data_IF_023619834804
#
_entry.id   IF_023619834804
#
_cell.length_a   1.000
_cell.length_b   1.000
_cell.length_c   1.000
_cell.angle_alpha   90.00
_cell.angle_beta   90.00
_cell.angle_gamma   90.00
#
_symmetry.space_group_name_H-M   'P 1'
#
loop_
_entity.id
_entity.type
_entity.pdbx_description
1 polymer ?
#
# COMPACT_ATOMS: atom_id res chain seq x y z
N UNK A 1 -6.47 6.58 18.59
CA UNK A 1 -7.35 5.51 18.11
C UNK A 1 -6.76 5.45 16.44
N UNK A 2 -6.27 4.55 15.98
CA UNK A 2 -5.05 4.20 14.83
C UNK A 2 -5.73 2.96 13.99
N UNK A 3 -6.10 3.34 12.78
CA UNK A 3 -7.45 2.16 11.27
C UNK A 3 -5.73 1.96 11.09
N UNK A 4 -5.90 0.56 10.89
CA UNK A 4 -4.49 -0.42 10.15
C UNK A 4 -5.42 -1.37 8.93
N UNK A 5 -4.62 -1.03 8.16
CA UNK A 5 -5.18 -1.79 6.68
C UNK A 5 -4.01 -2.62 6.21
N UNK A 6 -4.18 -3.53 5.92
CA UNK A 6 -3.33 -4.27 4.45
C UNK A 6 -3.30 -3.89 3.23
N UNK A 7 -2.51 -3.65 2.61
CA UNK A 7 -2.58 -2.93 1.14
C UNK A 7 -2.03 -4.31 -0.01
N UNK A 8 -2.70 -4.53 -0.70
CA UNK A 8 -2.41 -5.95 -1.48
C UNK A 8 -2.15 -4.91 -2.72
N UNK A 9 -1.06 -5.02 -3.43
CA UNK A 9 -0.84 -4.14 -4.65
C UNK A 9 -0.11 -4.93 -5.87
N UNK A 10 -0.59 -4.96 -7.00
CA UNK A 10 -0.14 -5.08 -8.49
C UNK A 10 0.18 -4.23 -9.78
N UNK A 11 1.86 -4.84 -9.28
CA UNK A 11 2.49 -3.63 -10.23
C UNK A 11 3.12 -4.05 -11.78
N UNK A 12 3.12 -3.08 -12.84
CA UNK A 12 3.64 -3.49 -14.08
C UNK A 12 4.85 -4.70 -13.97
N UNK A 13 5.11 -5.53 -14.82
CA UNK A 13 6.16 -6.15 -14.87
C UNK A 13 7.33 -5.75 -14.99
N UNK A 14 8.28 -6.65 -13.70
CA UNK A 14 9.69 -5.63 -13.13
C UNK A 14 9.69 -4.70 -12.38
N UNK A 15 8.64 -4.24 -12.20
CA UNK A 15 8.94 -2.88 -11.04
C UNK A 15 8.33 -2.86 -9.61
N UNK A 16 8.37 -4.00 -9.40
CA UNK A 16 7.87 -3.91 -7.54
C UNK A 16 8.54 -3.47 -6.87
N UNK A 17 9.90 -3.78 -7.22
CA UNK A 17 11.10 -3.67 -5.92
C UNK A 17 10.79 -2.02 -5.97
N UNK A 18 11.11 -1.77 -7.68
CA UNK A 18 10.96 -0.03 -7.10
C UNK A 18 10.19 0.51 -7.14
N UNK A 19 8.79 0.18 -6.98
CA UNK A 19 7.32 0.66 -6.46
C UNK A 19 7.15 0.44 -4.96
N UNK A 20 8.02 -0.55 -4.39
CA UNK A 20 8.37 -1.09 -2.97
C UNK A 20 8.85 0.05 -2.37
N UNK A 21 10.19 0.35 -3.10
CA UNK A 21 10.57 1.37 -2.30
C UNK A 21 10.32 2.65 -2.29
N UNK A 22 8.97 2.97 -3.27
CA UNK A 22 8.42 4.46 -3.40
C UNK A 22 7.10 4.53 -2.14
N UNK A 23 6.82 3.04 -2.38
CA UNK A 23 5.45 3.02 -1.18
C UNK A 23 6.22 3.03 0.48
N UNK A 24 7.05 2.18 0.50
CA UNK A 24 7.75 3.02 2.03
C UNK A 24 7.65 4.06 2.32
N UNK A 25 8.08 5.28 1.79
CA UNK A 25 8.12 6.21 1.87
C UNK A 25 7.35 7.20 2.00
N UNK A 26 5.90 6.50 1.58
CA UNK A 26 4.31 6.96 2.19
C UNK A 26 4.49 7.40 3.05
N UNK A 27 3.98 8.46 3.57
CA UNK A 27 3.59 8.99 4.88
C UNK A 27 1.98 7.79 5.39
N UNK A 28 2.44 7.01 6.73
CA UNK A 28 1.32 6.44 7.11
C UNK A 28 1.73 4.89 6.71
N UNK A 29 2.38 4.76 5.80
CA UNK A 29 2.99 3.10 5.34
C UNK A 29 4.14 3.06 6.61
N UNK A 30 3.94 1.69 7.20
CA UNK A 30 4.60 1.02 8.20
C UNK A 30 5.65 0.27 7.74
N UNK A 31 5.12 -0.26 6.35
CA UNK A 31 5.36 -1.65 6.04
C UNK A 31 4.97 -1.86 4.21
N UNK A 32 6.37 -2.17 3.34
CA UNK A 32 6.32 -2.26 2.53
C UNK A 32 7.19 -3.44 1.76
N UNK A 33 6.74 -4.73 1.30
CA UNK A 33 7.75 -5.57 0.69
C UNK A 33 7.24 -5.79 -0.43
N UNK A 34 8.14 -6.41 -1.28
CA UNK A 34 7.72 -7.33 -2.84
C UNK A 34 7.79 -8.47 -2.52
N UNK A 35 6.95 -9.41 -2.98
CA UNK A 35 6.79 -10.99 -2.71
C UNK A 35 6.14 -11.43 -3.82
N UNK A 36 6.67 -13.03 -3.51
CA UNK A 36 5.81 -13.80 -4.40
C UNK A 36 4.41 -14.24 -3.89
N UNK A 37 3.70 -14.23 -5.08
CA UNK A 37 2.24 -14.99 -4.40
C UNK A 37 0.97 -13.82 -5.74
N UNK A 38 0.25 -14.51 -5.34
CA UNK A 38 -1.27 -13.60 -6.80
C UNK A 38 -0.96 -11.98 -6.35
N UNK A 39 -0.59 -11.09 -5.08
CA UNK A 39 -0.18 -9.74 -5.38
C UNK A 39 1.29 -9.35 -5.31
N UNK A 40 1.74 -8.45 -5.72
CA UNK A 40 3.20 -8.55 -6.03
C UNK A 40 3.89 -7.40 -4.95
N UNK A 41 2.92 -6.85 -3.86
CA UNK A 41 3.59 -6.01 -3.01
C UNK A 41 2.09 -6.03 -1.48
N UNK A 42 3.07 -6.59 -0.52
CA UNK A 42 2.08 -6.24 0.55
C UNK A 42 2.68 -5.13 1.68
N UNK A 43 1.92 -4.69 1.34
CA UNK A 43 1.98 -3.00 2.69
C UNK A 43 0.99 -3.08 3.88
N UNK A 44 1.94 -2.54 4.81
CA UNK A 44 0.69 -2.62 5.91
C UNK A 44 0.29 -0.46 6.56
N UNK A 45 -0.09 0.06 6.57
CA UNK A 45 -0.57 1.60 6.67
C UNK A 45 -1.36 1.77 7.72
N UNK A 46 -0.96 2.76 8.02
CA UNK A 46 -1.98 2.98 9.84
C UNK A 46 -2.68 4.95 9.65
N UNK A 47 -3.57 4.98 9.96
CA UNK A 47 -4.04 6.28 10.20
C UNK A 47 -5.15 6.35 10.93
N UNK A 48 -5.43 7.95 11.43
CA UNK A 48 -6.06 8.61 12.42
C UNK A 48 -7.47 7.86 12.25
N UNK A 49 -8.16 7.44 11.13
CA UNK A 49 -9.57 7.23 10.64
C UNK A 49 -9.43 7.29 9.27
N UNK A 50 -10.66 6.46 9.01
CA UNK A 50 -10.79 5.67 7.47
C UNK A 50 -10.45 6.59 6.45
N UNK A 51 -11.14 7.85 6.68
CA UNK A 51 -10.97 9.16 5.37
C UNK A 51 -9.91 9.33 5.28
N UNK A 52 -8.63 9.58 6.12
CA UNK A 52 -7.44 9.73 6.13
C UNK A 52 -6.54 8.45 5.33
N UNK A 53 -7.07 7.24 5.81
CA UNK A 53 -5.99 5.95 4.98
C UNK A 53 -6.77 5.84 3.81
N UNK A 54 -8.12 6.38 3.55
CA UNK A 54 -8.98 6.30 1.87
C UNK A 54 -7.70 7.30 1.22
N UNK A 55 -7.17 8.52 2.17
CA UNK A 55 -6.72 9.83 1.06
C UNK A 55 -5.13 8.86 0.83
N UNK A 56 -4.90 8.33 2.15
CA UNK A 56 -3.40 7.48 1.70
C UNK A 56 -3.29 6.76 0.41
N UNK A 57 -4.11 6.04 0.68
CA UNK A 57 -4.17 5.16 -0.57
C UNK A 57 -4.55 5.60 -1.92
N UNK A 58 -5.15 6.82 -1.85
CA UNK A 58 -5.28 7.35 -3.59
C UNK A 58 -4.27 8.00 -3.55
N UNK A 59 -3.95 9.05 -3.03
CA UNK A 59 -3.13 9.74 -2.91
C UNK A 59 -1.45 9.34 -2.67
N UNK A 60 -1.59 9.01 -1.85
CA UNK A 60 -0.26 7.99 -2.09
C UNK A 60 0.35 6.85 -2.23
N UNK A 61 -0.56 5.64 -2.50
CA UNK A 61 0.04 4.55 -3.38
C UNK A 61 -0.40 4.60 -4.77
N UNK A 62 -1.58 4.94 -5.22
CA UNK A 62 -2.03 5.01 -6.08
C UNK A 62 -1.46 5.48 -7.12
N UNK A 63 -1.12 6.44 -6.85
CA UNK A 63 -0.64 7.60 -7.68
C UNK A 63 0.68 7.27 -8.29
N UNK A 64 1.81 5.99 -7.46
CA UNK A 64 3.04 5.53 -7.70
C UNK A 64 3.22 5.56 -9.28
N UNK A 65 4.16 5.77 -10.27
CA UNK A 65 3.52 4.87 -11.44
C UNK A 65 4.50 3.61 -11.38
N UNK A 66 3.84 2.62 -11.74
CA UNK A 66 3.89 1.26 -12.13
C UNK A 66 2.95 0.25 -11.11
N UNK A 67 2.30 1.01 -10.10
CA UNK A 67 0.75 0.22 -9.17
C UNK A 67 -0.36 0.50 -10.21
N UNK A 68 -0.68 -0.78 -10.58
CA UNK A 68 -1.77 -1.10 -11.78
C UNK A 68 -3.45 -1.03 -10.83
N UNK A 69 -3.18 -1.97 -9.63
CA UNK A 69 -3.94 -2.13 -8.83
C UNK A 69 -3.91 -2.42 -7.53
N UNK A 70 -4.65 -1.63 -6.47
CA UNK A 70 -4.49 -1.79 -5.22
C UNK A 70 -5.92 -2.58 -4.32
N UNK A 71 -5.90 -3.38 -3.18
CA UNK A 71 -6.60 -3.57 -2.76
C UNK A 71 -6.37 -3.39 -0.76
N UNK A 72 -7.59 -2.42 -0.66
CA UNK A 72 -7.07 -2.27 0.97
C UNK A 72 -8.14 -3.08 2.15
N UNK A 73 -7.61 -3.69 2.93
CA UNK A 73 -7.74 -4.65 4.00
C UNK A 73 -7.59 -4.12 5.43
N UNK A 74 -9.06 -3.28 5.42
CA UNK A 74 -8.78 -2.26 7.17
C UNK A 74 -8.88 -3.79 8.14
N UNK A 75 -8.14 -3.62 9.24
CA UNK A 75 -7.78 -4.68 10.16
C UNK A 75 -9.20 -4.66 11.03
N UNK A 76 -10.12 -5.96 11.25
CA UNK A 76 -11.54 -5.52 11.78
C UNK A 76 -11.22 -6.06 13.53
N UNK A 77 -10.28 -6.32 13.85
CA UNK A 77 -9.86 -6.93 15.54
C UNK A 77 -8.92 -5.97 16.57
#
# INVERSE_FOLDING_TARGET
MTVKAFILIDTSPGKAREVANKIRQVKGVSMAHAVTGPHDIIAIAEAPDVTTLGELVVQGIQSVAGVNRSLTSIVAD
#
